data_IF_840911745955
#
_entry.id   IF_840911745955
#
_cell.length_a   1.000
_cell.length_b   1.000
_cell.length_c   1.000
_cell.angle_alpha   90.00
_cell.angle_beta   90.00
_cell.angle_gamma   90.00
#
_symmetry.space_group_name_H-M   'P 1'
#
loop_
_entity.id
_entity.type
_entity.pdbx_description
1 polymer ?
#
# COMPACT_ATOMS: atom_id res chain seq x y z
N UNK A 1 -7.97 10.74 -1.60
CA UNK A 1 -7.44 11.47 -1.33
C UNK A 1 -5.43 10.21 -1.39
N UNK A 2 -5.53 9.76 -0.15
CA UNK A 2 -4.16 8.47 0.10
C UNK A 2 -4.98 7.16 -1.08
N UNK A 3 -6.03 7.06 -0.56
CA UNK A 3 -6.57 6.33 -1.75
C UNK A 3 -6.44 5.91 -2.92
N UNK A 4 -6.66 6.97 -3.32
CA UNK A 4 -6.65 7.58 -4.93
C UNK A 4 -5.05 7.89 -5.69
N UNK A 5 -3.71 7.87 -4.56
CA UNK A 5 -2.40 7.92 -5.20
C UNK A 5 -2.20 6.87 -5.01
N UNK A 6 -2.86 5.61 -3.95
CA UNK A 6 -2.38 4.14 -3.61
C UNK A 6 -2.87 3.51 -5.31
N UNK A 7 -4.35 3.63 -5.46
CA UNK A 7 -4.73 3.84 -6.69
C UNK A 7 -3.93 3.86 -7.90
N UNK A 8 -3.40 5.21 -7.90
CA UNK A 8 -2.95 5.36 -9.38
C UNK A 8 -1.58 4.42 -9.27
N UNK A 9 -0.75 4.30 -7.85
CA UNK A 9 0.33 3.64 -7.89
C UNK A 9 0.68 2.17 -8.29
N UNK A 10 -1.00 1.69 -8.34
CA UNK A 10 -1.03 0.39 -8.55
C UNK A 10 -1.13 0.27 -10.35
N UNK A 11 -1.84 1.52 -11.03
CA UNK A 11 -2.13 1.63 -12.05
C UNK A 11 -0.66 1.93 -12.92
N UNK A 12 0.34 2.31 -12.40
CA UNK A 12 1.42 2.41 -12.79
C UNK A 12 2.33 1.17 -12.95
N UNK A 13 2.24 0.66 -11.24
CA UNK A 13 2.49 -0.98 -11.64
C UNK A 13 2.04 -2.00 -13.21
N UNK A 14 0.90 -1.59 -13.56
CA UNK A 14 0.04 -2.10 -14.83
C UNK A 14 0.98 -1.70 -15.99
N UNK A 15 1.02 -0.51 -15.72
CA UNK A 15 2.00 0.17 -16.84
C UNK A 15 3.17 -0.14 -17.44
N UNK A 16 4.38 -0.33 -16.07
CA UNK A 16 5.68 -0.61 -15.85
C UNK A 16 6.00 -1.96 -15.50
N UNK A 17 5.26 -3.04 -15.20
CA UNK A 17 5.71 -4.27 -15.03
C UNK A 17 6.05 -4.67 -16.45
N UNK A 18 7.07 -5.34 -16.60
CA UNK A 18 7.83 -6.07 -17.72
C UNK A 18 6.99 -7.55 -18.32
N UNK A 19 6.43 -8.08 -17.43
CA UNK A 19 5.54 -9.35 -17.51
C UNK A 19 4.41 -9.37 -17.88
N UNK A 20 3.37 -10.14 -18.69
CA UNK A 20 1.78 -9.90 -18.39
C UNK A 20 1.79 -10.43 -17.61
N UNK A 21 1.64 -11.43 -16.37
CA UNK A 21 1.04 -12.20 -15.45
C UNK A 21 1.32 -11.10 -14.33
N UNK A 22 2.42 -10.24 -13.82
CA UNK A 22 2.12 -9.15 -12.76
C UNK A 22 1.09 -8.11 -13.84
N UNK A 23 1.19 -7.77 -14.40
CA UNK A 23 0.33 -6.69 -15.10
C UNK A 23 -1.21 -7.12 -14.40
N UNK A 24 -1.94 -8.42 -15.42
CA UNK A 24 -2.95 -8.99 -14.89
C UNK A 24 -3.28 -8.90 -13.35
N UNK A 25 -1.85 -9.56 -12.26
CA UNK A 25 -2.16 -9.06 -11.05
C UNK A 25 -2.69 -8.09 -10.65
N UNK A 26 -1.87 -7.32 -10.65
CA UNK A 26 -1.78 -5.65 -10.67
C UNK A 26 -3.31 -5.19 -11.17
N UNK A 27 -3.71 -5.78 -11.97
CA UNK A 27 -5.06 -5.72 -12.64
C UNK A 27 -6.08 -5.63 -11.97
N UNK A 28 -5.84 -6.95 -11.54
CA UNK A 28 -6.96 -7.20 -10.79
C UNK A 28 -7.23 -7.18 -9.24
N UNK A 29 -5.61 -6.68 -8.55
CA UNK A 29 -5.99 -5.75 -7.19
C UNK A 29 -7.01 -4.55 -7.27
N UNK A 30 -6.62 -3.82 -8.12
CA UNK A 30 -7.30 -2.49 -8.40
C UNK A 30 -8.41 -3.23 -8.48
N UNK A 31 -9.24 -3.76 -9.35
CA UNK A 31 -10.97 -4.04 -9.46
C UNK A 31 -11.38 -4.83 -7.72
N UNK A 32 -10.01 -5.76 -7.07
CA UNK A 32 -10.95 -5.58 -5.24
C UNK A 32 -10.84 -4.85 -4.80
N UNK A 33 -10.19 -3.83 -4.78
CA UNK A 33 -9.73 -2.32 -4.55
C UNK A 33 -11.37 -1.88 -3.88
N UNK A 34 -11.44 -1.39 -5.32
CA UNK A 34 -12.49 -0.57 -6.30
C UNK A 34 -13.93 -1.45 -5.55
N UNK A 35 -14.12 -2.58 -4.95
CA UNK A 35 -15.16 -3.17 -4.60
C UNK A 35 -15.47 -3.69 -3.14
N UNK A 36 -14.38 -3.75 -2.21
CA UNK A 36 -14.19 -4.29 -1.24
C UNK A 36 -13.79 -3.13 -0.28
N UNK A 37 -12.48 -2.22 -0.65
CA UNK A 37 -12.22 -1.03 0.46
C UNK A 37 -12.50 0.35 0.02
N UNK A 38 -13.15 0.36 -0.85
CA UNK A 38 -13.96 1.81 -1.06
C UNK A 38 -15.06 2.02 -0.31
N UNK A 39 -15.99 0.38 -0.19
CA UNK A 39 -17.49 0.59 0.57
C UNK A 39 -16.74 0.21 2.04
N UNK A 40 -15.88 -0.22 2.39
CA UNK A 40 -15.10 -0.38 3.81
C UNK A 40 -15.04 1.29 4.54
N UNK A 41 -14.46 2.51 3.21
CA UNK A 41 -14.56 3.19 4.06
C UNK A 41 -15.68 4.17 4.22
N UNK A 42 -16.63 4.04 3.63
CA UNK A 42 -17.73 4.81 3.40
C UNK A 42 -18.80 4.42 4.48
N UNK A 43 -18.98 2.66 4.46
CA UNK A 43 -19.42 2.27 5.47
C UNK A 43 -18.76 2.73 6.96
N UNK A 44 -17.49 2.65 7.24
CA UNK A 44 -17.16 3.16 8.47
C UNK A 44 -17.07 4.66 9.23
N UNK A 45 -17.16 5.67 8.27
CA UNK A 45 -17.63 7.04 7.82
C UNK A 45 -19.03 7.14 8.81
N UNK A 46 -20.41 6.27 7.82
CA UNK A 46 -21.35 6.04 8.33
C UNK A 46 -21.52 5.91 9.28
N UNK A 47 -20.83 4.48 10.02
CA UNK A 47 -20.96 4.23 11.19
C UNK A 47 -20.32 5.11 12.61
N UNK A 48 -18.95 5.76 12.10
CA UNK A 48 -18.83 6.92 12.96
C UNK A 48 -19.36 8.50 12.98
N UNK A 49 -20.25 8.23 12.20
CA UNK A 49 -21.17 9.93 12.10
C UNK A 49 -20.24 11.20 11.72
N UNK A 50 -19.09 10.55 10.75
CA UNK A 50 -18.29 11.69 9.84
C UNK A 50 -18.82 12.53 9.14
N UNK A 51 -18.93 13.64 8.98
CA UNK A 51 -19.80 14.50 7.83
C UNK A 51 -19.13 14.18 6.34
N UNK A 52 -19.69 14.15 5.33
CA UNK A 52 -18.61 13.95 3.62
C UNK A 52 -18.03 14.99 3.91
N UNK A 53 -18.15 16.24 4.17
CA UNK A 53 -17.24 17.41 4.29
C UNK A 53 -15.84 17.30 4.70
N UNK A 54 -15.59 16.66 6.00
CA UNK A 54 -14.57 15.73 6.57
C UNK A 54 -13.85 15.57 6.17
N UNK A 55 -14.27 14.42 5.30
CA UNK A 55 -13.45 13.25 4.57
C UNK A 55 -13.11 13.45 3.00
N UNK A 56 -13.63 14.51 2.43
CA UNK A 56 -13.50 14.51 1.44
C UNK A 56 -12.16 15.48 0.60
N UNK A 57 -12.16 16.39 1.90
CA UNK A 57 -11.27 17.60 1.66
C UNK A 57 -10.61 18.01 3.25
N UNK A 58 -10.09 16.40 3.98
CA UNK A 58 -9.78 17.10 5.52
C UNK A 58 -8.44 17.53 5.32
N UNK A 59 -8.10 18.24 6.11
CA UNK A 59 -6.28 18.55 6.55
C UNK A 59 -5.71 17.40 6.95
N UNK A 60 -4.27 17.43 5.91
CA UNK A 60 -3.68 16.13 5.79
C UNK A 60 -2.45 16.22 7.00
N UNK A 61 -2.32 15.36 8.10
CA UNK A 61 -1.76 14.58 8.94
C UNK A 61 0.10 15.11 8.14
N UNK A 62 0.82 15.28 8.78
CA UNK A 62 2.32 14.98 8.28
C UNK A 62 2.50 13.78 7.64
N UNK A 63 2.67 12.61 8.29
CA UNK A 63 3.03 11.48 7.90
C UNK A 63 1.87 11.23 6.38
N UNK A 64 0.69 11.85 6.37
CA UNK A 64 -0.21 11.02 5.71
C UNK A 64 0.08 11.93 4.25
N UNK A 65 0.48 13.63 4.37
CA UNK A 65 0.95 14.72 3.20
C UNK A 65 2.57 13.48 2.84
N UNK A 66 3.75 13.00 3.53
CA UNK A 66 4.43 12.51 3.09
C UNK A 66 4.21 11.29 2.56
N UNK A 67 3.55 10.40 2.45
CA UNK A 67 3.35 8.98 2.05
C UNK A 67 2.64 9.65 0.98
N UNK A 68 1.72 10.51 0.80
CA UNK A 68 0.95 10.61 -1.07
C UNK A 68 2.18 11.12 -1.58
N UNK A 69 3.33 12.18 -1.30
CA UNK A 69 4.19 12.69 -2.03
C UNK A 69 5.34 11.81 -2.09
N UNK A 70 5.39 10.99 -1.48
CA UNK A 70 5.99 9.07 -1.62
C UNK A 70 5.55 8.40 -2.82
N UNK A 71 4.49 8.32 -2.67
CA UNK A 71 3.48 7.53 -3.88
C UNK A 71 3.67 8.20 -5.11
N UNK A 72 3.06 9.80 -5.18
CA UNK A 72 3.53 10.41 -6.33
C UNK A 72 4.79 10.51 -7.29
N UNK A 73 5.89 10.46 -6.03
CA UNK A 73 7.22 10.27 -6.42
C UNK A 73 7.82 8.88 -7.36
N UNK A 74 7.24 8.02 -6.41
CA UNK A 74 7.30 7.09 -7.17
C UNK A 74 6.93 6.59 -8.34
N UNK A 75 5.83 6.84 -8.51
CA UNK A 75 5.01 6.94 -9.93
C UNK A 75 5.74 8.06 -11.40
N UNK A 76 5.84 9.37 -10.82
CA UNK A 76 6.59 10.08 -11.49
C UNK A 76 7.97 9.19 -12.14
N UNK A 77 9.05 8.26 -11.49
CA UNK A 77 10.00 7.92 -11.21
C UNK A 77 9.99 6.75 -12.63
N UNK A 78 8.58 6.33 -13.06
CA UNK A 78 8.19 4.92 -13.65
C UNK A 78 9.40 4.22 -13.63
N UNK A 79 9.70 3.75 -12.40
CA UNK A 79 10.82 2.72 -11.78
C UNK A 79 9.83 1.49 -11.63
N UNK A 80 9.53 0.68 -11.82
CA UNK A 80 9.14 -0.78 -11.38
C UNK A 80 10.02 -1.15 -10.19
N UNK A 81 11.05 -1.34 -10.01
CA UNK A 81 10.91 -2.03 -8.69
C UNK A 81 11.15 -0.70 -7.47
N UNK A 82 11.02 0.23 -7.50
CA UNK A 82 10.69 1.66 -7.09
C UNK A 82 9.51 1.83 -6.24
N UNK A 83 8.34 1.50 -7.52
CA UNK A 83 6.76 1.09 -6.67
C UNK A 83 6.41 -0.54 -6.17
N UNK A 84 7.11 -1.26 -6.76
CA UNK A 84 7.25 -2.29 -5.34
C UNK A 84 7.73 -2.21 -4.11
N UNK A 85 9.20 -1.23 -4.14
CA UNK A 85 9.54 -0.74 -2.53
C UNK A 85 8.22 -0.28 -1.55
N UNK A 86 7.55 0.21 -2.83
CA UNK A 86 6.57 0.88 -1.69
C UNK A 86 5.97 0.30 -1.34
N UNK A 87 5.17 -0.36 -2.22
CA UNK A 87 3.95 -1.52 -2.00
C UNK A 87 4.04 -2.37 -0.78
N UNK A 88 5.41 -3.15 -1.36
CA UNK A 88 5.38 -4.01 -0.20
C UNK A 88 6.32 -3.72 1.24
N UNK A 89 6.91 -2.50 1.50
CA UNK A 89 6.12 -2.05 2.87
C UNK A 89 4.88 -1.36 3.47
N UNK A 90 4.15 -0.93 2.42
CA UNK A 90 3.07 -0.64 2.76
C UNK A 90 2.00 -1.62 3.43
N UNK A 91 1.90 -3.06 2.47
CA UNK A 91 1.26 -3.80 2.01
C UNK A 91 1.35 -5.09 3.54
N UNK A 92 2.88 -4.96 3.32
CA UNK A 92 3.88 -6.16 4.59
C UNK A 92 3.42 -5.73 6.07
N UNK A 93 3.52 -4.06 6.09
CA UNK A 93 3.64 -3.76 7.74
C UNK A 93 1.92 -3.84 8.02
N UNK A 94 1.23 -3.81 6.96
CA UNK A 94 -0.09 -4.38 7.34
C UNK A 94 -0.94 -5.83 7.59
N UNK A 95 0.01 -6.29 6.47
CA UNK A 95 -0.75 -8.14 7.31
C UNK A 95 -0.20 -8.49 8.43
N UNK A 96 1.30 -7.81 8.76
CA UNK A 96 2.09 -8.25 9.69
C UNK A 96 1.36 -8.01 11.13
N UNK A 97 0.60 -6.74 11.48
CA UNK A 97 0.17 -5.70 12.40
C UNK A 97 -1.07 -6.78 11.92
N UNK A 98 -2.06 -7.08 11.42
CA UNK A 98 -3.10 -7.81 11.31
C UNK A 98 -2.98 -9.55 11.55
N UNK A 99 -2.17 -10.01 11.79
CA UNK A 99 -1.78 -11.03 12.22
C UNK A 99 -1.01 -11.48 13.25
N UNK A 100 -0.66 -10.37 13.78
CA UNK A 100 0.23 -10.07 15.04
C UNK A 100 -0.42 -11.30 16.58
N UNK A 101 -1.97 -11.32 16.63
CA UNK A 101 -2.68 -12.32 17.26
C UNK A 101 -3.11 -11.88 18.20
N UNK A 102 -3.34 -10.38 18.44
CA UNK A 102 -3.93 -9.55 19.60
C UNK A 102 -5.65 -10.19 19.42
N UNK A 103 -5.91 -9.88 20.32
CA UNK A 103 -7.73 -9.86 20.31
C UNK A 103 -8.31 -9.17 19.93
N UNK A 104 -9.43 -9.65 19.00
CA UNK A 104 -9.65 -9.47 17.84
C UNK A 104 -11.25 -8.24 18.88
N UNK A 105 -11.11 -7.09 18.27
CA UNK A 105 -11.79 -5.91 18.80
C UNK A 105 -13.23 -6.54 18.44
N UNK A 106 -13.70 -5.81 19.30
CA UNK A 106 -15.62 -6.11 19.34
C UNK A 106 -16.23 -5.18 18.12
N UNK A 107 -15.74 -4.07 18.32
CA UNK A 107 -16.64 -2.57 17.27
C UNK A 107 -16.38 -3.63 15.78
N UNK A 108 -17.14 -4.00 14.92
CA UNK A 108 -17.36 -3.80 13.48
C UNK A 108 -16.62 -3.50 12.43
N UNK A 109 -16.41 -1.73 12.56
CA UNK A 109 -15.38 -1.16 11.70
C UNK A 109 -13.80 -1.69 11.99
N UNK A 110 -13.69 -2.05 13.18
CA UNK A 110 -11.89 -2.24 13.70
C UNK A 110 -11.79 -3.69 13.17
N UNK A 111 -13.03 -4.49 13.32
CA UNK A 111 -13.14 -6.10 12.93
C UNK A 111 -12.75 -5.91 11.12
N UNK A 112 -13.57 -5.34 10.48
CA UNK A 112 -13.49 -5.03 9.16
C UNK A 112 -12.03 -4.79 8.37
N UNK A 113 -11.88 -3.99 9.16
CA UNK A 113 -10.24 -3.31 8.48
C UNK A 113 -9.12 -4.31 9.36
N UNK A 114 -9.37 -4.98 9.86
CA UNK A 114 -8.45 -5.98 10.43
C UNK A 114 -8.40 -7.51 9.34
N UNK A 115 -9.77 -7.92 8.63
CA UNK A 115 -9.77 -8.61 8.17
C UNK A 115 -9.73 -8.55 6.48
N UNK A 116 -9.59 -7.23 6.02
CA UNK A 116 -9.31 -6.85 5.52
C UNK A 116 -7.52 -7.22 4.85
N UNK A 117 -7.01 -7.25 5.72
CA UNK A 117 -5.44 -6.87 5.70
C UNK A 117 -4.96 -8.61 6.11
N UNK A 118 -5.46 -9.79 6.11
CA UNK A 118 -5.22 -11.00 7.08
C UNK A 118 -5.60 -11.84 6.00
N UNK A 119 -5.27 -12.92 5.95
CA UNK A 119 -5.30 -14.90 5.99
C UNK A 119 -4.77 -14.63 4.07
N UNK A 120 -5.64 -15.65 3.44
CA UNK A 120 -4.71 -16.61 2.16
C UNK A 120 -4.77 -15.30 1.39
N UNK A 121 -6.01 -14.53 0.92
CA UNK A 121 -5.77 -13.74 0.17
C UNK A 121 -4.93 -12.64 -0.05
N UNK A 122 -4.98 -11.75 1.18
CA UNK A 122 -3.90 -10.90 1.18
C UNK A 122 -2.03 -10.98 1.45
N UNK A 123 -2.42 -12.35 2.37
CA UNK A 123 -1.05 -13.17 2.04
C UNK A 123 -0.21 -13.40 1.01
N UNK A 124 -1.28 -14.13 -0.17
CA UNK A 124 -0.69 -14.46 -1.36
C UNK A 124 -0.41 -13.02 -1.84
N UNK A 125 -1.45 -12.19 -2.09
CA UNK A 125 -0.77 -10.48 -2.16
C UNK A 125 0.22 -9.73 -1.87
N UNK A 126 0.59 -9.93 -0.29
CA UNK A 126 2.18 -9.22 -0.19
C UNK A 126 3.12 -10.55 -0.85
N UNK A 127 2.91 -11.84 -1.10
CA UNK A 127 3.90 -12.63 -1.30
C UNK A 127 4.53 -12.64 -2.30
N UNK A 128 3.40 -12.25 -3.40
CA UNK A 128 3.59 -11.43 -4.92
C UNK A 128 4.08 -10.54 -4.94
N UNK A 129 4.15 -9.34 -4.32
CA UNK A 129 4.88 -8.16 -3.98
C UNK A 129 6.23 -8.55 -3.78
N UNK A 130 6.16 -8.96 -2.76
CA UNK A 130 8.02 -9.59 -2.52
C UNK A 130 8.95 -10.72 -3.66
N UNK A 131 8.41 -11.64 -3.79
CA UNK A 131 8.26 -12.35 -4.99
C UNK A 131 8.85 -11.40 -6.21
N UNK A 132 7.74 -10.66 -6.90
CA UNK A 132 8.15 -9.63 -7.75
C UNK A 132 9.49 -9.20 -7.52
N UNK A 133 9.40 -8.05 -6.64
CA UNK A 133 10.52 -7.30 -6.15
C UNK A 133 11.89 -7.99 -6.38
N UNK A 134 11.94 -9.06 -6.02
CA UNK A 134 12.87 -10.18 -5.76
C UNK A 134 13.40 -10.40 -7.36
N UNK A 135 12.80 -10.86 -8.03
CA UNK A 135 12.70 -11.05 -10.04
C UNK A 135 12.96 -9.60 -10.30
N UNK A 136 12.72 -8.69 -10.05
CA UNK A 136 13.06 -7.59 -11.31
C UNK A 136 14.12 -7.07 -10.25
N UNK A 137 14.23 -7.14 -9.20
CA UNK A 137 15.78 -6.28 -8.49
C UNK A 137 16.79 -7.53 -7.64
N UNK A 138 17.52 -8.34 -8.33
CA UNK A 138 17.90 -9.76 -7.54
C UNK A 138 19.33 -9.11 -7.02
N UNK A 139 19.43 -9.76 -5.52
CA UNK A 139 20.86 -9.12 -4.90
C UNK A 139 22.07 -9.00 -5.92
N UNK A 140 22.36 -9.65 -6.94
CA UNK A 140 23.26 -9.21 -7.67
C UNK A 140 23.70 -7.94 -8.11
N UNK A 141 22.41 -7.54 -8.05
CA UNK A 141 22.69 -5.90 -8.15
C UNK A 141 22.70 -5.01 -7.44
N UNK A 142 23.23 -5.45 -6.38
CA UNK A 142 23.30 -4.20 -4.62
C UNK A 142 24.29 -3.40 -5.06
N UNK A 143 25.09 -3.31 -5.58
CA UNK A 143 26.33 -2.24 -5.78
C UNK A 143 25.55 -1.38 -6.66
N UNK A 144 24.43 -1.33 -7.22
CA UNK A 144 23.97 -0.31 -8.13
C UNK A 144 23.69 1.31 -8.05
N UNK A 145 23.27 2.28 -8.36
CA UNK A 145 22.92 3.82 -8.01
C UNK A 145 21.24 3.32 -8.04
N UNK A 146 21.13 2.36 -8.68
CA UNK A 146 19.44 2.12 -8.64
C UNK A 146 19.26 1.26 -7.17
N UNK A 147 20.55 0.13 -6.05
CA UNK A 147 19.96 -0.30 -5.47
C UNK A 147 20.10 0.77 -4.12
N UNK A 148 21.16 2.16 -4.07
CA UNK A 148 21.09 2.94 -3.38
C UNK A 148 19.77 4.24 -3.41
N UNK A 149 18.93 3.91 -4.78
CA UNK A 149 17.78 4.77 -4.52
C UNK A 149 16.35 4.08 -4.31
N UNK A 150 16.50 2.73 -4.18
CA UNK A 150 15.75 1.53 -3.68
C UNK A 150 15.54 1.52 -2.41
N UNK A 151 17.29 1.12 -1.53
CA UNK A 151 16.98 1.31 -0.28
C UNK A 151 16.64 3.04 0.62
N UNK A 152 17.23 4.22 -0.24
CA UNK A 152 16.38 5.29 0.41
C UNK A 152 14.91 5.48 0.26
N UNK A 153 14.10 4.88 -0.88
CA UNK A 153 12.65 4.99 -0.90
C UNK A 153 12.38 3.44 -0.08
N UNK A 154 12.98 2.67 0.16
CA UNK A 154 12.14 1.46 0.98
C UNK A 154 12.56 2.36 2.36
N UNK A 155 13.63 2.87 3.26
CA UNK A 155 14.05 3.62 4.40
C UNK A 155 12.74 4.78 4.74
N UNK A 156 12.08 5.61 3.34
CA UNK A 156 11.52 6.47 3.56
C UNK A 156 10.10 6.06 3.19
N UNK A 157 9.50 5.11 2.83
CA UNK A 157 8.63 4.49 3.16
C UNK A 157 8.03 3.65 4.88
N UNK A 158 9.08 3.17 5.20
CA UNK A 158 9.04 2.55 6.08
C UNK A 158 8.76 3.80 7.76
N UNK A 159 10.03 4.97 7.41
CA UNK A 159 10.08 6.15 8.18
C UNK A 159 8.58 6.59 8.59
N UNK A 160 7.45 6.71 7.57
CA UNK A 160 6.95 7.38 7.11
C UNK A 160 5.68 6.55 7.74
N UNK A 161 5.95 5.15 7.87
CA UNK A 161 4.47 3.98 8.21
C UNK A 161 4.77 4.15 9.64
N UNK A 162 5.65 4.12 10.46
CA UNK A 162 6.47 4.36 11.84
C UNK A 162 5.98 5.69 12.22
N UNK A 163 5.97 6.74 11.49
CA UNK A 163 5.04 8.00 12.02
C UNK A 163 4.04 8.37 11.86
N UNK A 164 3.32 7.45 10.67
CA UNK A 164 2.02 7.23 10.49
C UNK A 164 1.26 6.39 11.92
N UNK A 165 1.80 5.18 11.95
CA UNK A 165 1.20 5.07 13.53
C UNK A 165 1.32 5.47 14.78
N UNK A 166 2.28 6.50 14.94
CA UNK A 166 2.92 7.27 16.03
C UNK A 166 1.70 8.45 16.15
N UNK A 167 0.98 8.82 15.25
CA UNK A 167 0.11 9.67 15.20
C UNK A 167 -0.73 9.80 15.87
#
# INVERSE_FOLDING_TARGET
QFFESFLSMLGACVAHADELDPKLRFARQLGMLVADEDTYFVDSFAELGVDPADYLRPELAAPTAGFRDLMASAVDSASYPQLLAVLVVAEWLYLDWAESGEEMPQRQVHRGWIGLHRGEAFRGWVQFLVDELERVFPAADDQSSEAESLTRIWRRAVDLECAFFDN
#
